data_IF_736520032315
#
_entry.id   IF_736520032315
#
_cell.length_a   1.000
_cell.length_b   1.000
_cell.length_c   1.000
_cell.angle_alpha   90.00
_cell.angle_beta   90.00
_cell.angle_gamma   90.00
#
_symmetry.space_group_name_H-M   'P 1'
#
loop_
_entity.id
_entity.type
_entity.pdbx_description
1 polymer ?
#
# COMPACT_ATOMS: atom_id res chain seq x y z
N UNK A 1 16.00 26.44 10.19
CA UNK A 1 15.87 26.84 9.31
C UNK A 1 14.89 26.00 8.97
N UNK A 2 13.26 26.14 8.10
CA UNK A 2 12.42 24.67 8.13
C UNK A 2 12.31 25.02 6.53
N UNK A 3 12.75 23.88 5.85
CA UNK A 3 12.53 23.56 4.10
C UNK A 3 11.60 23.20 3.97
N UNK A 4 10.31 23.52 3.24
CA UNK A 4 8.83 22.90 2.59
C UNK A 4 8.42 23.06 1.71
N UNK A 5 8.56 21.76 1.13
CA UNK A 5 7.87 21.66 -0.81
C UNK A 5 6.61 21.08 -0.52
N UNK A 6 5.73 22.04 -2.19
CA UNK A 6 4.38 21.50 -1.73
C UNK A 6 4.63 19.93 -2.85
N UNK A 7 3.81 18.82 -2.26
CA UNK A 7 4.19 17.81 -2.92
C UNK A 7 2.99 17.83 -4.34
N UNK A 8 3.76 18.10 -5.55
CA UNK A 8 2.25 18.41 -6.70
C UNK A 8 2.35 17.16 -7.61
N UNK A 9 3.65 16.32 -7.78
CA UNK A 9 4.31 15.38 -8.42
C UNK A 9 4.89 14.64 -7.83
N UNK A 10 5.18 12.82 -7.67
CA UNK A 10 6.01 12.47 -7.18
C UNK A 10 6.71 11.52 -8.07
N UNK A 11 7.85 10.91 -8.40
CA UNK A 11 8.10 9.99 -9.08
C UNK A 11 9.44 9.23 -8.45
N UNK A 12 10.04 8.13 -9.15
CA UNK A 12 11.25 7.54 -8.57
C UNK A 12 12.34 7.53 -9.85
N UNK A 13 13.71 7.38 -9.41
CA UNK A 13 14.40 6.68 -10.40
C UNK A 13 15.37 5.75 -9.58
N UNK A 14 16.01 5.15 -10.49
CA UNK A 14 17.37 4.23 -9.60
C UNK A 14 18.80 5.10 -10.21
N UNK A 15 19.31 5.36 -8.76
CA UNK A 15 21.18 6.09 -9.15
C UNK A 15 21.97 5.57 -8.40
N UNK A 16 22.90 5.88 -8.77
CA UNK A 16 24.17 5.27 -7.94
C UNK A 16 23.83 5.97 -6.47
N UNK A 17 24.30 5.79 -5.38
CA UNK A 17 24.42 5.67 -4.45
C UNK A 17 25.42 7.01 -4.48
N UNK A 18 24.56 8.09 -3.20
CA UNK A 18 25.46 9.76 -2.91
C UNK A 18 26.08 9.78 -1.62
N UNK A 19 27.21 9.46 -1.48
CA UNK A 19 28.00 9.25 0.02
C UNK A 19 27.29 10.67 1.03
N UNK A 20 27.11 9.82 1.71
CA UNK A 20 26.57 10.80 2.80
C UNK A 20 24.69 11.00 2.68
N UNK A 21 24.17 10.82 1.65
CA UNK A 21 22.55 10.59 1.41
C UNK A 21 22.48 9.36 1.61
N UNK A 22 23.11 8.10 0.91
CA UNK A 22 22.49 7.17 0.77
C UNK A 22 23.30 5.81 1.10
N UNK A 23 22.69 4.89 1.43
CA UNK A 23 23.44 3.74 1.92
C UNK A 23 24.17 3.17 1.07
N UNK A 24 25.59 2.98 1.23
CA UNK A 24 27.11 2.54 0.18
C UNK A 24 27.12 1.33 0.06
N UNK A 25 27.07 0.72 1.30
CA UNK A 25 26.98 -0.93 1.99
C UNK A 25 26.05 -1.20 2.44
N UNK A 26 25.54 -2.50 2.02
CA UNK A 26 24.53 -3.27 2.69
C UNK A 26 24.63 -4.56 3.81
N UNK A 27 24.85 -3.93 5.24
CA UNK A 27 25.21 -4.45 6.30
C UNK A 27 24.50 -6.35 5.92
N UNK A 28 23.51 -6.50 5.69
CA UNK A 28 22.90 -7.40 5.78
C UNK A 28 23.39 -8.20 4.26
N UNK A 29 23.72 -7.64 3.03
CA UNK A 29 24.45 -8.63 2.45
C UNK A 29 26.28 -9.34 2.05
N UNK A 30 26.88 -7.69 3.11
CA UNK A 30 27.89 -7.71 3.19
C UNK A 30 28.78 -7.00 2.15
N UNK A 31 27.65 -6.44 0.87
CA UNK A 31 28.32 -6.05 -0.23
C UNK A 31 28.21 -4.61 -0.85
N UNK A 32 28.69 -4.00 -1.68
CA UNK A 32 28.73 -2.51 -1.83
C UNK A 32 26.81 -2.27 -2.57
N UNK A 33 26.55 -1.31 -2.59
CA UNK A 33 25.36 -0.77 -3.36
C UNK A 33 25.53 -0.37 -4.28
N UNK A 34 25.42 -1.07 -5.57
CA UNK A 34 25.33 -0.34 -7.22
C UNK A 34 24.27 0.65 -7.22
N UNK A 35 23.21 0.53 -7.01
CA UNK A 35 21.62 1.31 -7.05
C UNK A 35 21.18 1.82 -5.96
N UNK A 36 19.98 2.61 -5.93
CA UNK A 36 19.91 2.73 -4.98
C UNK A 36 18.09 3.09 -5.55
N UNK A 37 16.91 3.37 -4.75
CA UNK A 37 15.84 4.20 -5.59
C UNK A 37 15.84 5.36 -4.79
N UNK A 38 15.73 6.21 -5.48
CA UNK A 38 15.17 7.85 -5.09
C UNK A 38 14.29 8.31 -5.74
N UNK A 39 13.29 9.12 -4.82
CA UNK A 39 11.91 9.77 -5.30
C UNK A 39 12.31 11.55 -5.43
N UNK A 40 11.97 11.57 -6.52
CA UNK A 40 11.90 12.89 -6.54
C UNK A 40 10.28 13.75 -6.65
N UNK A 41 10.35 14.72 -6.22
CA UNK A 41 9.14 15.52 -5.69
C UNK A 41 9.10 16.90 -6.36
N UNK A 42 8.18 16.97 -7.16
CA UNK A 42 8.13 18.29 -7.78
C UNK A 42 6.47 19.18 -7.06
N UNK A 43 7.21 20.63 -6.88
CA UNK A 43 6.48 21.54 -6.71
C UNK A 43 7.01 22.85 -6.65
N UNK A 44 6.29 23.36 -5.37
CA UNK A 44 6.68 24.99 -5.14
C UNK A 44 6.80 25.05 -3.69
N UNK A 45 7.78 26.03 -3.49
CA UNK A 45 8.23 26.33 -1.70
C UNK A 45 7.06 27.16 -1.26
N UNK A 46 7.36 27.37 -0.28
CA UNK A 46 6.15 28.33 -0.13
C UNK A 46 6.28 29.90 -0.10
N UNK A 47 7.62 30.25 -0.76
CA UNK A 47 8.00 31.58 -1.84
C UNK A 47 7.33 31.50 -3.29
N UNK A 48 7.02 30.23 -3.62
CA UNK A 48 6.05 30.16 -4.97
C UNK A 48 7.55 29.64 -5.99
N UNK A 49 8.65 29.28 -5.40
CA UNK A 49 9.77 28.74 -6.13
C UNK A 49 9.79 26.85 -6.80
N UNK A 50 9.74 27.31 -8.08
CA UNK A 50 9.49 25.84 -8.50
C UNK A 50 10.91 24.95 -8.19
N UNK A 51 10.58 24.13 -7.19
CA UNK A 51 11.64 23.09 -6.52
C UNK A 51 11.23 21.39 -7.10
N UNK A 52 12.92 20.79 -7.40
CA UNK A 52 12.81 19.32 -7.77
C UNK A 52 13.24 19.27 -6.31
N UNK A 53 12.45 17.74 -5.26
CA UNK A 53 13.48 17.46 -4.27
C UNK A 53 13.62 16.42 -4.64
N UNK A 54 14.83 15.65 -4.19
CA UNK A 54 15.01 14.36 -4.51
C UNK A 54 15.46 13.78 -2.93
N UNK A 55 14.32 13.01 -2.37
CA UNK A 55 14.41 12.36 -1.14
C UNK A 55 14.76 10.73 -1.49
N UNK A 56 16.33 10.89 -0.28
CA UNK A 56 17.10 9.69 -0.07
C UNK A 56 16.89 8.35 0.36
N UNK A 57 17.21 7.60 0.89
CA UNK A 57 16.99 6.21 1.91
C UNK A 57 15.67 6.00 1.97
N UNK A 58 14.82 5.86 0.62
CA UNK A 58 13.14 5.29 1.00
C UNK A 58 13.47 3.98 0.31
N UNK A 59 13.24 2.90 0.74
CA UNK A 59 13.47 1.06 0.14
C UNK A 59 11.98 0.76 0.05
N UNK A 60 11.89 0.30 -1.03
CA UNK A 60 10.33 -0.26 -1.09
C UNK A 60 10.35 -1.54 -0.20
N UNK A 61 9.06 -2.42 0.40
CA UNK A 61 9.33 -3.55 1.47
C UNK A 61 7.78 -3.90 1.13
N UNK A 62 7.80 -4.90 1.66
CA UNK A 62 6.37 -6.08 1.64
C UNK A 62 6.87 -7.30 2.83
N UNK A 63 5.83 -7.71 3.44
CA UNK A 63 6.26 -8.80 4.80
C UNK A 63 5.32 -9.77 4.47
N UNK A 64 6.25 -11.14 4.85
CA UNK A 64 5.69 -12.34 5.12
C UNK A 64 5.55 -13.15 5.94
N UNK A 65 5.02 -13.92 6.43
CA UNK A 65 4.42 -14.71 7.50
C UNK A 65 5.88 -15.55 8.24
N UNK A 66 6.23 -15.59 9.25
CA UNK A 66 7.42 -15.74 10.15
C UNK A 66 7.07 -17.53 10.93
N UNK A 67 6.90 -18.34 10.50
CA UNK A 67 6.63 -19.82 11.18
C UNK A 67 7.17 -19.87 12.69
N UNK A 68 8.20 -19.64 13.01
CA UNK A 68 8.75 -19.57 15.01
C UNK A 68 9.57 -20.98 14.77
N UNK A 69 10.07 -21.19 13.69
CA UNK A 69 10.95 -22.39 13.62
C UNK A 69 11.88 -21.88 13.71
N UNK A 70 13.00 -22.31 14.03
CA UNK A 70 14.20 -22.07 13.25
C UNK A 70 15.09 -20.94 13.85
N UNK A 71 16.25 -20.98 12.98
CA UNK A 71 17.18 -19.80 13.41
C UNK A 71 16.86 -18.53 12.37
N UNK A 72 15.98 -17.72 12.37
CA UNK A 72 15.74 -16.59 11.95
C UNK A 72 16.60 -16.13 10.57
N UNK A 73 17.77 -15.74 11.44
CA UNK A 73 18.72 -15.20 10.49
C UNK A 73 19.37 -15.91 8.89
N UNK A 74 19.36 -17.32 9.21
CA UNK A 74 19.93 -18.09 8.41
C UNK A 74 18.73 -17.81 7.52
N UNK A 75 17.35 -18.40 8.12
CA UNK A 75 16.10 -18.50 7.01
C UNK A 75 16.02 -17.53 6.13
N UNK A 76 16.08 -16.00 6.99
CA UNK A 76 16.22 -14.82 5.77
C UNK A 76 16.98 -14.65 4.80
N UNK A 77 18.18 -14.81 5.33
CA UNK A 77 19.43 -15.30 4.21
C UNK A 77 19.08 -15.90 3.09
N UNK A 78 18.26 -17.59 3.46
CA UNK A 78 18.40 -18.23 2.33
C UNK A 78 16.99 -17.62 1.71
N UNK A 79 15.91 -16.80 2.14
CA UNK A 79 14.98 -16.55 1.12
C UNK A 79 15.50 -15.39 0.32
N UNK A 80 16.34 -14.79 0.89
CA UNK A 80 16.90 -13.71 0.16
C UNK A 80 17.45 -14.18 -1.02
N UNK A 81 18.60 -14.97 -0.86
CA UNK A 81 19.65 -15.40 -1.82
C UNK A 81 18.99 -16.19 -2.36
N UNK A 82 17.51 -17.12 -2.03
CA UNK A 82 16.86 -17.85 -3.57
C UNK A 82 15.28 -16.50 -3.97
N UNK A 83 15.13 -15.51 -3.40
CA UNK A 83 14.48 -14.60 -4.30
C UNK A 83 15.54 -13.49 -5.51
N UNK A 84 16.26 -13.16 -4.95
CA UNK A 84 17.67 -12.85 -5.97
C UNK A 84 17.34 -13.58 -7.16
N UNK A 85 17.80 -14.85 -6.80
CA UNK A 85 18.15 -15.95 -8.37
C UNK A 85 16.74 -16.10 -9.42
N UNK A 86 15.96 -16.31 -8.36
CA UNK A 86 14.78 -16.58 -8.89
C UNK A 86 14.24 -15.69 -9.71
N UNK A 87 14.54 -14.33 -9.31
CA UNK A 87 14.35 -13.13 -10.04
C UNK A 87 15.01 -12.64 -11.12
N UNK A 88 16.35 -12.98 -10.98
CA UNK A 88 17.46 -13.07 -12.05
C UNK A 88 17.02 -14.02 -13.21
N UNK A 89 16.37 -15.27 -12.90
CA UNK A 89 15.62 -16.64 -14.17
C UNK A 89 14.55 -15.64 -14.40
N UNK A 90 13.65 -15.22 -13.82
CA UNK A 90 12.48 -14.49 -14.34
C UNK A 90 12.93 -12.93 -14.97
N UNK A 91 14.18 -12.40 -14.98
CA UNK A 91 14.43 -11.65 -16.01
C UNK A 91 15.25 -11.92 -17.00
N UNK A 92 15.23 -12.97 -17.29
CA UNK A 92 16.02 -13.87 -18.37
C UNK A 92 17.68 -14.07 -18.40
N UNK A 93 18.05 -13.55 -16.89
CA UNK A 93 19.55 -13.50 -16.92
C UNK A 93 19.92 -14.73 -16.03
N UNK A 94 19.58 -15.66 -16.04
CA UNK A 94 20.09 -17.24 -15.15
C UNK A 94 21.04 -16.93 -14.25
N UNK A 95 21.94 -16.73 -15.00
CA UNK A 95 23.53 -16.38 -14.52
C UNK A 95 24.23 -15.03 -13.72
N UNK A 96 23.10 -14.23 -13.69
CA UNK A 96 23.30 -13.00 -13.19
C UNK A 96 23.72 -12.89 -11.47
N UNK A 97 24.78 -12.40 -10.65
CA UNK A 97 24.48 -12.26 -9.37
C UNK A 97 24.03 -10.93 -8.78
N UNK A 98 22.83 -10.74 -9.37
CA UNK A 98 22.41 -9.26 -8.98
C UNK A 98 21.57 -9.43 -8.02
N UNK A 99 21.88 -8.57 -6.68
CA UNK A 99 21.10 -8.58 -5.82
C UNK A 99 19.69 -7.46 -5.86
N UNK A 100 18.62 -8.09 -5.37
CA UNK A 100 17.46 -7.09 -5.89
C UNK A 100 16.63 -7.20 -4.38
N UNK A 101 16.88 -8.05 -3.01
CA UNK A 101 16.89 -7.71 -1.61
C UNK A 101 18.13 -6.81 -1.05
N UNK A 102 17.75 -5.54 -0.73
CA UNK A 102 18.27 -5.01 0.14
C UNK A 102 18.50 -5.10 1.86
N UNK A 103 17.86 -5.62 2.41
CA UNK A 103 17.64 -5.90 4.01
C UNK A 103 16.62 -6.90 4.15
N UNK A 104 16.40 -7.80 5.40
CA UNK A 104 15.95 -8.25 5.66
C UNK A 104 15.88 -8.31 7.39
N UNK A 105 14.43 -7.96 7.90
CA UNK A 105 14.04 -7.79 9.28
C UNK A 105 12.90 -8.50 9.93
N UNK A 106 13.23 -9.17 11.06
CA UNK A 106 11.64 -9.78 12.18
C UNK A 106 11.23 -8.55 12.61
N UNK A 107 10.12 -8.70 12.39
CA UNK A 107 8.96 -7.55 12.95
C UNK A 107 7.92 -8.21 13.59
N UNK A 108 6.91 -7.63 14.68
CA UNK A 108 6.13 -8.31 15.08
C UNK A 108 4.90 -7.40 14.78
N UNK A 109 3.55 -7.41 14.38
CA UNK A 109 2.44 -6.95 13.78
C UNK A 109 1.16 -7.46 13.97
N UNK A 110 0.06 -7.13 14.16
CA UNK A 110 -1.12 -7.55 14.40
C UNK A 110 -2.05 -7.17 12.39
N UNK A 111 -2.23 -8.60 12.03
CA UNK A 111 -2.91 -9.17 11.25
C UNK A 111 -4.27 -8.38 11.09
N UNK A 112 -4.34 -7.29 10.10
CA UNK A 112 -5.61 -6.76 9.68
C UNK A 112 -6.82 -7.84 9.09
N UNK A 113 -6.87 -8.93 8.61
CA UNK A 113 -7.49 -9.59 7.73
C UNK A 113 -7.77 -11.17 9.32
N UNK A 114 -8.97 -10.67 9.84
CA UNK A 114 -9.73 -11.65 11.11
C UNK A 114 -9.74 -11.12 12.17
N UNK A 115 -9.95 -11.70 13.30
CA UNK A 115 -10.10 -10.98 14.59
C UNK A 115 -8.79 -11.97 15.36
N UNK A 116 -7.76 -10.67 15.92
CA UNK A 116 -6.84 -11.54 16.34
C UNK A 116 -6.34 -10.89 18.05
N UNK A 117 -6.41 -11.47 18.78
CA UNK A 117 -5.89 -10.78 20.28
C UNK A 117 -4.74 -10.83 20.60
N UNK A 118 -3.69 -11.64 19.46
CA UNK A 118 -2.22 -11.20 19.77
C UNK A 118 -1.74 -10.85 17.94
N UNK A 119 -0.14 -10.14 18.55
CA UNK A 119 0.62 -9.77 17.41
C UNK A 119 1.12 -11.25 16.62
N UNK A 120 1.75 -11.20 16.17
CA UNK A 120 2.48 -12.10 14.64
C UNK A 120 3.50 -11.38 14.72
N UNK A 121 4.77 -12.73 14.08
CA UNK A 121 5.73 -12.34 13.93
C UNK A 121 5.86 -12.44 11.57
N UNK A 122 6.60 -11.15 11.14
CA UNK A 122 6.60 -11.06 9.90
C UNK A 122 7.85 -11.04 9.58
N UNK A 123 8.98 -11.65 8.29
CA UNK A 123 9.71 -10.73 8.01
C UNK A 123 9.27 -9.37 6.78
N UNK A 124 10.20 -8.17 7.18
CA UNK A 124 10.37 -7.01 6.30
C UNK A 124 10.90 -7.26 5.56
N UNK A 125 10.81 -7.42 4.00
CA UNK A 125 11.69 -7.72 3.16
C UNK A 125 11.74 -6.13 2.47
N UNK A 126 12.90 -5.70 2.37
CA UNK A 126 13.39 -4.35 1.27
C UNK A 126 14.17 -4.42 0.22
N UNK A 127 13.56 -4.20 -0.55
CA UNK A 127 14.19 -4.35 -2.08
C UNK A 127 14.74 -3.05 -2.53
N UNK A 128 15.68 -3.07 -3.84
CA UNK A 128 16.45 -2.36 -4.01
C UNK A 128 15.69 -1.29 -5.37
N UNK A 129 14.68 -2.27 -5.82
CA UNK A 129 14.10 -1.25 -7.11
C UNK A 129 12.56 -2.02 -6.93
N UNK A 130 11.67 -0.36 -6.63
CA UNK A 130 10.83 -1.17 -6.50
C UNK A 130 9.27 -1.72 -7.87
N UNK A 131 10.17 -1.76 -9.05
CA UNK A 131 9.32 -2.62 -9.79
C UNK A 131 9.27 -4.06 -9.69
N UNK A 132 10.73 -4.62 -8.72
CA UNK A 132 10.48 -6.18 -8.83
C UNK A 132 9.42 -6.34 -7.46
N UNK A 133 8.84 -5.49 -6.89
CA UNK A 133 8.23 -6.51 -5.69
C UNK A 133 7.26 -6.97 -5.89
N UNK A 134 6.44 -6.72 -7.24
CA UNK A 134 5.02 -7.47 -7.40
C UNK A 134 5.91 -9.02 -8.20
N UNK A 135 6.72 -8.45 -8.67
CA UNK A 135 7.26 -10.31 -8.95
C UNK A 135 7.60 -10.91 -8.17
N UNK A 136 8.76 -10.10 -7.15
CA UNK A 136 8.79 -10.92 -5.86
C UNK A 136 7.44 -12.10 -5.00
N UNK A 137 6.86 -11.09 -5.02
CA UNK A 137 5.65 -11.21 -4.74
C UNK A 137 4.46 -12.47 -4.81
N UNK A 138 5.11 -12.75 -6.63
CA UNK A 138 4.11 -13.59 -7.47
C UNK A 138 5.61 -15.03 -7.21
N UNK A 139 6.39 -14.65 -7.10
CA UNK A 139 7.25 -16.00 -7.01
C UNK A 139 7.57 -16.35 -5.50
N UNK A 140 6.95 -15.41 -4.90
CA UNK A 140 6.64 -16.04 -2.94
C UNK A 140 5.68 -17.14 -3.08
N UNK A 141 3.87 -16.19 -3.43
CA UNK A 141 3.00 -17.49 -3.94
C UNK A 141 2.81 -18.71 -4.57
N UNK A 142 3.58 -18.50 -5.54
CA UNK A 142 3.85 -19.40 -6.72
C UNK A 142 4.49 -20.89 -6.15
N UNK A 143 5.45 -20.94 -4.67
CA UNK A 143 6.11 -21.40 -4.21
C UNK A 143 7.27 -22.01 -4.55
N UNK A 144 7.35 -21.22 -5.39
CA UNK A 144 9.23 -21.66 -6.41
C UNK A 144 10.44 -21.71 -5.14
N UNK A 145 10.17 -20.35 -4.14
CA UNK A 145 11.03 -20.46 -3.20
C UNK A 145 11.24 -21.25 -1.94
N UNK A 146 12.10 -21.73 -1.91
CA UNK A 146 12.10 -22.91 -0.85
C UNK A 146 11.02 -23.86 -0.71
N UNK A 147 10.46 -24.26 -1.55
CA UNK A 147 9.30 -24.78 -1.90
C UNK A 147 8.22 -24.70 -0.80
N UNK A 148 8.22 -23.96 -0.98
CA UNK A 148 7.02 -22.95 0.63
C UNK A 148 6.19 -22.19 -0.13
N UNK A 149 4.97 -22.14 -0.13
CA UNK A 149 4.25 -20.82 -0.75
C UNK A 149 4.11 -20.24 0.63
N UNK A 150 4.75 -18.77 0.42
CA UNK A 150 4.21 -17.47 1.02
C UNK A 150 3.42 -16.92 0.96
N UNK A 151 2.43 -16.34 1.89
CA UNK A 151 1.42 -14.96 1.69
C UNK A 151 2.16 -13.78 1.75
N UNK A 152 2.41 -13.02 0.67
CA UNK A 152 2.90 -11.75 1.00
C UNK A 152 1.83 -10.64 1.02
N UNK A 153 2.40 -9.71 2.38
CA UNK A 153 1.44 -8.72 2.95
C UNK A 153 1.46 -7.40 2.26
N UNK A 154 1.21 -6.36 2.20
CA UNK A 154 1.07 -5.16 1.93
C UNK A 154 2.08 -4.95 0.01
N UNK A 155 2.15 -6.32 -0.43
CA UNK A 155 2.85 -6.21 -1.30
C UNK A 155 2.28 -5.63 -2.80
N UNK A 156 0.86 -5.15 -2.83
CA UNK A 156 -0.21 -4.58 -3.94
C UNK A 156 0.18 -2.72 -3.33
N UNK A 157 0.80 -2.54 -2.73
CA UNK A 157 0.90 -0.96 -2.37
C UNK A 157 2.37 -0.36 -3.57
N UNK A 158 1.76 0.39 -4.14
CA UNK A 158 2.83 1.41 -5.18
C UNK A 158 3.44 2.31 -4.11
N UNK A 159 4.73 1.80 -4.41
CA UNK A 159 6.07 2.85 -4.22
C UNK A 159 5.80 4.14 -3.41
N UNK A 160 5.46 4.93 -4.31
CA UNK A 160 5.47 6.22 -4.13
C UNK A 160 3.92 6.80 -2.82
N UNK A 161 3.13 5.57 -2.74
CA UNK A 161 1.91 5.85 -2.06
C UNK A 161 2.34 5.21 -0.34
N UNK A 162 3.43 3.96 -0.15
CA UNK A 162 3.90 3.23 0.75
C UNK A 162 4.82 5.09 1.54
N UNK A 163 5.83 5.65 0.74
CA UNK A 163 6.69 6.23 1.09
C UNK A 163 5.33 7.69 1.53
N UNK A 164 4.29 8.37 0.75
CA UNK A 164 3.09 8.72 1.77
C UNK A 164 2.58 8.82 2.99
N UNK A 165 2.32 6.86 3.10
CA UNK A 165 1.65 6.78 4.44
C UNK A 165 2.89 6.65 4.81
N UNK A 166 4.34 6.43 5.36
CA UNK A 166 5.30 6.24 6.23
C UNK A 166 5.99 7.54 6.73
N UNK A 167 5.64 8.70 5.72
CA UNK A 167 6.75 10.23 6.16
C UNK A 167 5.00 10.92 6.57
N UNK A 168 3.73 10.07 6.61
CA UNK A 168 2.35 10.95 6.54
C UNK A 168 2.10 12.40 5.52
N UNK A 169 2.19 12.22 4.50
CA UNK A 169 2.38 13.41 3.23
C UNK A 169 0.94 13.07 2.76
N UNK A 170 0.71 13.75 2.20
CA UNK A 170 -0.90 14.28 1.32
C UNK A 170 -0.18 15.11 0.12
N UNK A 171 -1.01 14.49 -0.82
CA UNK A 171 -0.85 15.38 -2.36
C UNK A 171 -1.25 16.70 -1.76
N UNK A 172 -0.90 17.91 -2.75
CA UNK A 172 -1.08 19.15 -2.64
C UNK A 172 -0.64 19.68 -1.69
N UNK A 173 -0.63 19.05 -0.69
CA UNK A 173 0.40 19.42 0.92
C UNK A 173 1.99 19.68 0.94
N UNK A 174 2.58 20.23 2.02
CA UNK A 174 4.10 20.54 2.43
C UNK A 174 4.82 19.55 2.54
N UNK A 175 5.79 18.94 1.76
CA UNK A 175 6.58 17.98 2.71
C UNK A 175 7.62 19.09 3.36
N UNK A 176 7.57 18.85 4.89
CA UNK A 176 8.53 19.76 5.46
C UNK A 176 9.67 19.14 6.21
N UNK A 177 11.23 19.50 5.99
CA UNK A 177 11.80 19.05 5.72
C UNK A 177 12.94 20.08 7.27
N UNK A 178 13.66 19.08 7.71
CA UNK A 178 14.93 19.92 9.09
C UNK A 178 16.34 20.13 8.46
N UNK A 179 16.81 19.45 7.31
CA UNK A 179 17.75 19.82 6.44
C UNK A 179 18.12 19.05 5.07
N UNK A 180 18.13 19.58 4.73
CA UNK A 180 18.09 20.13 2.97
C UNK A 180 19.61 20.62 2.45
N UNK A 181 20.02 19.63 1.45
CA UNK A 181 21.26 20.10 0.60
C UNK A 181 20.99 20.87 -0.67
N UNK A 182 21.22 21.86 -1.38
CA UNK A 182 21.16 22.27 -2.57
C UNK A 182 21.99 21.72 -3.42
N UNK A 183 21.43 21.73 -4.95
CA UNK A 183 22.54 21.11 -6.10
C UNK A 183 22.48 22.45 -6.94
N UNK A 184 24.15 22.48 -6.85
CA UNK A 184 24.67 23.69 -7.80
C UNK A 184 24.64 24.06 -9.12
N UNK A 185 23.68 25.20 -9.91
CA UNK A 185 23.69 25.51 -10.68
C UNK A 185 25.11 26.30 -11.45
N UNK A 186 25.40 25.60 -12.23
CA UNK A 186 26.27 25.48 -13.07
C UNK A 186 25.65 26.83 -14.64
N UNK A 187 24.38 26.93 -14.96
CA UNK A 187 24.32 28.25 -15.65
C UNK A 187 23.51 29.31 -14.74
N UNK A 188 23.56 29.68 -13.83
CA UNK A 188 23.51 30.64 -12.47
C UNK A 188 24.15 30.49 -11.60
N UNK A 189 25.32 30.67 -11.61
CA UNK A 189 26.54 30.72 -10.04
C UNK A 189 25.67 31.51 -8.75
N UNK A 190 25.57 32.81 -9.15
CA UNK A 190 24.79 33.79 -8.44
C UNK A 190 23.71 33.15 -7.64
N UNK A 191 23.17 32.47 -7.94
CA UNK A 191 21.49 31.61 -7.29
C UNK A 191 21.81 31.39 -5.58
N UNK A 192 23.49 31.33 -5.91
CA UNK A 192 23.90 30.33 -4.09
C UNK A 192 24.98 31.18 -3.53
N UNK A 193 25.36 31.43 -3.95
CA UNK A 193 26.44 32.61 -3.39
C UNK A 193 26.75 33.26 -2.27
N UNK A 194 25.08 33.42 -1.40
CA UNK A 194 24.86 33.68 0.18
C UNK A 194 24.48 32.70 1.10
N UNK A 195 24.68 30.60 0.50
CA UNK A 195 24.53 29.79 0.84
C UNK A 195 25.83 29.23 1.53
N UNK A 196 26.13 28.75 2.95
CA UNK A 196 27.22 28.07 3.56
C UNK A 196 27.72 26.34 2.77
N UNK A 197 28.78 26.59 2.39
CA UNK A 197 29.28 25.03 1.75
C UNK A 197 28.62 23.60 2.61
N UNK A 198 28.17 23.43 3.64
CA UNK A 198 27.72 22.77 4.05
C UNK A 198 26.29 22.14 3.55
N UNK A 199 25.72 23.52 3.07
CA UNK A 199 24.45 23.18 2.64
C UNK A 199 24.27 22.78 1.33
N UNK A 200 25.39 22.59 -0.02
CA UNK A 200 25.38 22.68 -0.79
C UNK A 200 26.18 20.98 -1.27
N UNK A 201 25.39 20.13 -2.10
CA UNK A 201 25.77 18.69 -2.71
C UNK A 201 27.21 19.20 -3.63
N UNK A 202 28.35 18.05 -3.44
CA UNK A 202 29.50 18.48 -4.25
C UNK A 202 29.22 18.67 -5.79
N UNK A 203 30.07 19.27 -6.18
CA UNK A 203 30.71 19.35 -8.12
C UNK A 203 29.95 18.20 -8.31
N UNK A 204 30.35 16.78 -8.34
CA UNK A 204 29.80 15.86 -8.44
C UNK A 204 28.36 15.29 -8.78
N UNK A 205 27.65 15.87 -8.14
CA UNK A 205 26.46 15.56 -8.26
C UNK A 205 25.74 16.92 -9.52
N UNK A 206 25.30 16.41 -10.50
CA UNK A 206 24.69 17.53 -11.15
C UNK A 206 22.79 17.53 -11.39
N UNK A 207 22.92 18.59 -12.18
CA UNK A 207 21.18 18.93 -12.12
C UNK A 207 20.57 17.94 -13.06
N UNK A 208 19.29 17.43 -12.73
CA UNK A 208 18.72 16.56 -13.14
C UNK A 208 17.34 17.12 -13.58
N UNK A 209 16.82 18.25 -13.29
CA UNK A 209 15.57 18.64 -13.55
C UNK A 209 15.71 19.93 -14.25
N UNK A 210 14.56 20.90 -14.67
CA UNK A 210 14.57 22.38 -14.96
C UNK A 210 13.74 23.23 -14.11
N UNK A 211 13.90 22.56 -13.08
CA UNK A 211 13.28 23.79 -11.85
C UNK A 211 14.19 24.59 -11.74
N UNK A 212 13.50 25.53 -10.86
CA UNK A 212 14.43 26.51 -10.21
C UNK A 212 15.35 26.59 -9.09
N UNK A 213 14.70 25.66 -8.46
CA UNK A 213 15.57 25.45 -7.07
C UNK A 213 15.60 23.56 -7.05
N UNK A 214 16.76 22.94 -7.20
CA UNK A 214 16.96 21.36 -6.98
C UNK A 214 17.34 21.39 -5.57
N UNK A 215 16.88 19.93 -4.35
CA UNK A 215 17.88 19.44 -3.78
C UNK A 215 17.26 18.07 -3.11
N UNK A 216 18.08 18.01 -2.36
CA UNK A 216 18.68 16.95 -2.09
C UNK A 216 18.51 16.66 -0.41
N UNK A 217 17.56 15.86 -0.01
CA UNK A 217 16.96 15.35 1.53
C UNK A 217 16.85 14.11 1.92
N UNK A 218 17.52 13.65 3.12
CA UNK A 218 17.18 12.21 3.35
C UNK A 218 16.00 12.03 3.96
N UNK A 219 15.09 10.60 3.50
CA UNK A 219 14.39 10.83 4.09
C UNK A 219 13.42 10.88 5.73
N UNK A 220 14.67 10.42 6.67
CA UNK A 220 14.93 10.99 8.10
C UNK A 220 15.05 12.20 8.44
N UNK A 221 14.98 13.47 7.65
CA UNK A 221 14.41 14.87 7.57
C UNK A 221 13.49 15.50 7.46
N UNK A 222 12.39 14.31 6.97
CA UNK A 222 10.96 14.24 7.11
C UNK A 222 10.40 14.72 8.46
N UNK A 223 9.94 16.16 8.58
CA UNK A 223 9.09 15.93 10.11
C UNK A 223 7.55 16.32 9.65
N UNK A 224 7.00 15.46 9.02
CA UNK A 224 5.51 15.67 9.11
C UNK A 224 4.73 14.96 9.77
N UNK A 225 5.15 13.64 10.27
CA UNK A 225 5.09 13.05 11.22
C UNK A 225 4.78 13.54 12.72
N UNK A 226 5.87 14.15 13.32
CA UNK A 226 6.16 14.82 14.42
C UNK A 226 5.12 16.21 14.17
N UNK A 227 4.49 16.57 13.26
CA UNK A 227 3.76 17.36 13.20
C UNK A 227 2.12 17.24 13.75
N UNK A 228 2.12 15.87 14.08
CA UNK A 228 0.40 15.13 14.26
C UNK A 228 0.45 14.95 15.73
N UNK A 229 -0.68 15.54 16.40
CA UNK A 229 -0.80 15.76 17.92
C UNK A 229 -1.22 14.08 17.89
N UNK A 230 -1.08 13.41 18.85
CA UNK A 230 -1.78 11.91 19.62
C UNK A 230 -3.10 12.00 19.79
N UNK A 231 -3.85 13.10 19.09
CA UNK A 231 -5.49 12.95 19.33
C UNK A 231 -5.60 12.38 18.14
N UNK A 232 -6.17 10.77 18.42
CA UNK A 232 -7.29 9.94 16.97
C UNK A 232 -7.43 10.45 16.07
N UNK A 233 -6.35 10.66 15.23
CA UNK A 233 -6.60 11.88 14.00
C UNK A 233 -8.11 12.11 13.17
N UNK A 234 -8.59 12.83 13.13
CA UNK A 234 -9.55 13.03 12.18
C UNK A 234 -8.94 12.97 10.42
N UNK A 235 -9.30 12.24 10.01
CA UNK A 235 -8.47 12.36 8.52
C UNK A 235 -8.16 13.17 7.85
N UNK A 236 -7.45 13.83 7.45
CA UNK A 236 -7.08 15.41 7.66
C UNK A 236 -7.54 15.83 6.50
N UNK A 237 -7.63 15.51 5.37
CA UNK A 237 -8.35 15.75 4.04
C UNK A 237 -9.70 16.37 4.75
N UNK A 238 -10.35 14.86 5.75
CA UNK A 238 -11.99 15.79 6.14
C UNK A 238 -11.34 16.62 7.00
N UNK A 239 -10.68 16.88 8.35
CA UNK A 239 -10.34 18.19 9.01
C UNK A 239 -10.40 19.44 8.17
N UNK A 240 -9.33 19.19 7.03
CA UNK A 240 -9.42 20.72 6.67
C UNK A 240 -10.81 21.06 5.95
N UNK A 241 -11.54 20.27 4.95
CA UNK A 241 -12.91 20.53 4.55
C UNK A 241 -14.06 21.03 5.73
N UNK A 242 -13.86 19.93 6.62
CA UNK A 242 -14.50 21.00 7.94
C UNK A 242 -14.34 21.98 8.23
N UNK A 243 -13.30 22.41 8.48
CA UNK A 243 -12.85 23.93 8.67
C UNK A 243 -12.99 24.77 7.84
N UNK A 244 -12.89 24.47 6.88
CA UNK A 244 -13.30 25.43 5.09
C UNK A 244 -14.85 25.55 5.15
N UNK A 245 -15.79 24.78 5.58
CA UNK A 245 -16.91 24.90 5.64
C UNK A 245 -17.10 25.63 6.96
N UNK A 246 -16.64 25.17 8.10
CA UNK A 246 -16.93 26.21 9.38
C UNK A 246 -16.26 27.84 9.17
N UNK A 247 -15.81 27.83 8.40
CA UNK A 247 -14.72 29.55 8.20
C UNK A 247 -16.28 30.30 6.86
N UNK A 248 -16.47 29.07 5.92
CA UNK A 248 -17.77 29.60 5.26
C UNK A 248 -18.93 30.85 5.93
N UNK A 249 -19.31 29.38 6.90
CA UNK A 249 -20.54 29.49 8.13
C UNK A 249 -20.29 30.66 8.91
N UNK A 250 -19.04 30.76 9.25
CA UNK A 250 -18.36 32.42 9.63
C UNK A 250 -18.89 33.26 8.74
N UNK A 251 -18.07 33.65 7.87
CA UNK A 251 -18.34 34.63 6.77
C UNK A 251 -19.84 34.85 6.57
N UNK A 252 -20.67 33.92 6.56
CA UNK A 252 -22.09 33.75 5.86
C UNK A 252 -23.04 34.39 7.86
N UNK A 253 -22.06 34.58 8.87
CA UNK A 253 -22.88 34.62 10.08
C UNK A 253 -23.99 33.53 10.35
N UNK A 254 -23.11 32.52 10.53
CA UNK A 254 -24.21 31.61 10.62
C UNK A 254 -23.14 30.75 11.84
N UNK A 255 -23.91 29.78 12.49
CA UNK A 255 -22.95 29.09 13.56
C UNK A 255 -21.96 28.03 12.96
N UNK A 256 -20.91 28.10 13.65
CA UNK A 256 -19.48 27.34 13.34
C UNK A 256 -20.10 26.02 14.22
N UNK A 257 -20.66 25.77 14.67
CA UNK A 257 -21.46 24.00 15.28
C UNK A 257 -22.27 23.60 14.13
N UNK A 258 -21.50 22.18 13.32
CA UNK A 258 -21.76 21.46 12.54
C UNK A 258 -21.89 20.18 13.57
N UNK A 259 -23.57 20.02 13.97
CA UNK A 259 -23.65 18.55 14.58
C UNK A 259 -24.41 17.38 13.24
N UNK A 260 -23.74 16.50 12.95
CA UNK A 260 -24.81 15.63 11.60
C UNK A 260 -26.35 15.43 12.55
N UNK A 261 -26.56 15.34 11.35
CA UNK A 261 -28.27 15.43 11.18
C UNK A 261 -28.68 13.77 12.03
N UNK A 262 -29.60 14.09 12.74
CA UNK A 262 -30.34 12.81 12.86
C UNK A 262 -30.72 11.66 11.81
N UNK A 263 -30.07 10.87 11.94
CA UNK A 263 -30.22 9.76 10.37
C UNK A 263 -31.87 9.70 10.73
N UNK A 264 -32.05 9.48 9.13
CA UNK A 264 -33.79 9.41 9.36
C UNK A 264 -34.00 7.88 10.03
N UNK A 265 -34.82 8.10 10.91
CA UNK A 265 -35.30 6.63 11.33
C UNK A 265 -35.60 6.00 10.31
N UNK A 266 -35.09 4.37 10.34
CA UNK A 266 -34.83 3.63 9.28
C UNK A 266 -36.35 3.00 9.31
N UNK A 267 -37.49 2.92 8.45
CA UNK A 267 -38.58 1.95 9.02
C UNK A 267 -38.38 0.39 9.19
N UNK A 268 -38.60 0.10 10.45
CA UNK A 268 -38.73 -1.48 10.28
C UNK A 268 -38.77 -2.20 9.49
N UNK A 269 -37.70 -3.14 9.00
CA UNK A 269 -37.18 -4.34 8.05
C UNK A 269 -37.72 -5.56 9.05
N UNK A 270 -38.56 -6.77 8.26
CA UNK A 270 -38.91 -7.79 9.11
C UNK A 270 -37.25 -8.32 8.93
N UNK A 271 -36.92 -9.18 9.57
CA UNK A 271 -35.40 -9.97 9.66
C UNK A 271 -35.63 -11.29 8.55
N UNK A 272 -34.84 -11.20 7.44
CA UNK A 272 -34.74 -12.00 6.43
C UNK A 272 -34.66 -13.69 6.79
N UNK A 273 -35.25 -14.34 6.26
CA UNK A 273 -35.02 -16.07 6.73
C UNK A 273 -33.26 -15.98 7.15
N UNK A 274 -32.55 -15.39 6.11
CA UNK A 274 -31.09 -15.75 5.75
C UNK A 274 -30.59 -15.16 7.31
N UNK A 275 -30.88 -13.68 7.58
CA UNK A 275 -30.85 -13.69 8.98
C UNK A 275 -31.17 -14.31 10.25
N UNK A 276 -31.98 -14.94 10.09
CA UNK A 276 -32.55 -15.63 11.25
C UNK A 276 -32.13 -16.75 11.28
N UNK A 277 -31.55 -17.56 9.53
CA UNK A 277 -30.77 -18.73 10.18
C UNK A 277 -29.01 -18.54 10.54
N UNK A 278 -28.21 -17.62 9.76
CA UNK A 278 -27.68 -16.78 10.38
C UNK A 278 -27.40 -16.61 12.12
N UNK A 279 -28.20 -16.16 12.68
CA UNK A 279 -28.50 -15.73 13.92
C UNK A 279 -28.66 -17.38 14.93
N UNK A 280 -29.65 -17.89 14.04
CA UNK A 280 -29.33 -19.41 14.90
C UNK A 280 -28.15 -19.76 14.68
N UNK A 281 -27.39 -20.50 13.77
CA UNK A 281 -26.02 -21.09 13.56
C UNK A 281 -25.34 -20.25 14.47
N UNK A 282 -25.28 -18.86 14.47
CA UNK A 282 -24.29 -18.21 15.61
C UNK A 282 -24.63 -18.42 16.81
N UNK A 283 -25.58 -18.11 17.47
CA UNK A 283 -26.11 -19.10 18.77
C UNK A 283 -25.45 -20.44 19.14
N UNK A 284 -26.20 -21.46 18.00
CA UNK A 284 -25.65 -22.69 18.33
C UNK A 284 -23.84 -22.64 18.63
N UNK A 285 -23.30 -22.21 17.77
CA UNK A 285 -21.79 -22.09 18.15
C UNK A 285 -21.26 -21.12 19.35
N UNK A 286 -22.06 -20.14 19.70
CA UNK A 286 -21.74 -19.48 21.08
C UNK A 286 -21.84 -20.87 22.03
N UNK A 287 -22.84 -21.41 22.08
CA UNK A 287 -23.09 -22.55 23.04
C UNK A 287 -22.31 -23.83 22.97
N UNK A 288 -21.93 -24.53 21.85
CA UNK A 288 -20.72 -25.07 22.01
C UNK A 288 -19.52 -24.62 22.16
N UNK A 289 -19.44 -23.42 21.76
CA UNK A 289 -17.72 -23.03 22.30
C UNK A 289 -18.45 -22.69 24.33
N UNK A 290 -19.18 -22.25 24.50
CA UNK A 290 -19.22 -21.76 26.09
C UNK A 290 -19.38 -23.60 26.65
N UNK A 291 -20.04 -24.66 26.03
CA UNK A 291 -19.79 -25.94 26.70
C UNK A 291 -18.24 -26.25 26.56
N UNK A 292 -17.63 -26.13 25.77
CA UNK A 292 -15.97 -26.48 25.99
C UNK A 292 -15.44 -25.67 26.94
N UNK A 293 -15.95 -24.27 26.83
CA UNK A 293 -15.06 -23.70 27.87
C UNK A 293 -15.42 -24.38 29.46
N UNK A 294 -16.64 -24.82 29.67
CA UNK A 294 -17.05 -25.21 31.20
C UNK A 294 -16.56 -27.09 31.53
N UNK A 295 -16.26 -27.35 30.13
CA UNK A 295 -15.51 -28.93 30.20
C UNK A 295 -14.11 -28.99 30.72
N UNK A 296 -13.41 -28.04 30.24
CA UNK A 296 -11.88 -27.16 30.09
C UNK A 296 -11.50 -26.83 31.75
N UNK A 297 -12.40 -26.56 32.39
CA UNK A 297 -11.82 -25.81 33.38
C UNK A 297 -11.51 -27.34 34.60
N UNK A 298 -11.00 -28.14 34.11
CA UNK A 298 -10.54 -29.43 34.99
C UNK A 298 -9.38 -30.58 34.30
N UNK A 299 -9.03 -29.76 33.59
CA UNK A 299 -7.69 -30.34 32.46
C UNK A 299 -6.32 -29.16 31.94
N UNK A 300 -5.79 -28.78 32.93
CA UNK A 300 -4.71 -27.95 32.68
C UNK A 300 -3.46 -29.69 32.52
N UNK A 301 -2.91 -30.05 31.40
CA UNK A 301 -1.69 -30.78 30.94
C UNK A 301 -2.02 -31.44 29.58
N UNK A 302 -0.64 -30.94 28.68
CA UNK A 302 -0.40 -31.32 27.34
C UNK A 302 -1.70 -32.32 26.48
N UNK A 303 -1.80 -31.82 25.49
CA UNK A 303 -1.78 -32.40 24.24
C UNK A 303 -1.18 -31.86 23.30
N UNK A 304 -0.42 -32.14 22.70
CA UNK A 304 0.52 -31.49 21.73
C UNK A 304 -0.36 -31.49 20.13
N UNK A 305 -1.01 -30.88 20.24
CA UNK A 305 -1.79 -31.47 18.68
C UNK A 305 -1.85 -29.77 18.34
N UNK A 306 -0.28 -29.33 18.02
CA UNK A 306 -0.33 -28.08 16.99
C UNK A 306 -1.31 -28.16 16.02
N UNK A 307 -2.58 -27.39 16.37
CA UNK A 307 -3.82 -26.84 15.59
C UNK A 307 -2.96 -26.12 14.93
N UNK A 308 -1.88 -26.52 13.37
CA UNK A 308 -1.69 -25.79 12.90
C UNK A 308 -2.63 -24.15 12.19
N UNK A 309 -2.27 -23.20 13.21
CA UNK A 309 -3.29 -22.10 13.08
C UNK A 309 -2.54 -21.74 11.26
N UNK A 310 -3.82 -21.24 10.40
CA UNK A 310 -3.32 -20.67 9.02
C UNK A 310 -2.60 -19.48 9.56
N UNK A 311 -2.27 -18.97 10.59
CA UNK A 311 -1.53 -17.26 10.77
C UNK A 311 -0.13 -17.99 11.24
N UNK A 312 0.81 -16.52 10.97
CA UNK A 312 1.82 -16.51 11.61
C UNK A 312 1.99 -16.84 12.95
N UNK A 313 3.92 -17.44 13.64
CA UNK A 313 3.62 -17.47 14.68
C UNK A 313 3.45 -16.21 15.71
N UNK A 314 2.84 -16.45 17.02
CA UNK A 314 2.42 -15.61 17.42
C UNK A 314 3.90 -14.90 18.59
N UNK A 315 3.36 -13.92 18.39
CA UNK A 315 4.43 -12.69 19.45
C UNK A 315 4.69 -13.13 20.84
N UNK A 316 5.89 -13.52 21.16
CA UNK A 316 5.85 -13.73 23.26
C UNK A 316 5.64 -12.27 23.68
N UNK A 317 5.12 -12.15 24.52
CA UNK A 317 4.51 -10.51 25.37
C UNK A 317 5.76 -10.57 25.74
N UNK A 318 7.12 -10.81 25.98
CA UNK A 318 8.58 -10.43 26.29
C UNK A 318 9.63 -10.50 25.06
N UNK A 319 8.80 -10.17 24.38
CA UNK A 319 9.77 -10.68 22.94
C UNK A 319 10.04 -8.84 22.45
N UNK A 320 11.66 -8.44 22.21
CA UNK A 320 11.80 -7.03 21.83
C UNK A 320 11.72 -6.74 20.27
N UNK A 321 10.86 -7.81 19.69
CA UNK A 321 10.85 -7.37 18.46
C UNK A 321 10.24 -5.76 18.04
N UNK A 322 10.94 -5.59 16.87
CA UNK A 322 10.70 -4.14 15.90
C UNK A 322 9.08 -4.41 15.65
N UNK A 323 8.14 -3.35 15.80
CA UNK A 323 7.26 -3.35 15.68
C UNK A 323 6.70 -3.06 13.62
N UNK A 324 6.08 -3.46 12.98
CA UNK A 324 5.57 -3.91 11.59
C UNK A 324 5.52 -2.41 11.40
N UNK A 325 4.88 -1.46 11.71
CA UNK A 325 4.91 0.08 11.89
C UNK A 325 5.90 0.78 11.67
N UNK A 326 7.03 0.49 12.32
CA UNK A 326 8.25 1.17 12.07
C UNK A 326 8.61 1.44 11.13
N UNK A 327 9.34 2.62 10.62
CA UNK A 327 10.03 2.93 9.44
C UNK A 327 11.31 2.98 10.07
N UNK A 328 12.18 2.24 9.27
CA UNK A 328 13.16 2.39 9.48
C UNK A 328 14.07 3.25 8.38
N UNK A 329 15.05 4.04 9.68
CA UNK A 329 15.84 5.16 8.70
C UNK A 329 17.08 4.38 8.37
N UNK A 330 17.09 4.12 7.22
CA UNK A 330 17.91 3.59 6.29
C UNK A 330 19.40 4.49 5.97
N UNK A 331 20.15 5.00 6.93
CA UNK A 331 21.36 5.99 7.50
C UNK A 331 22.90 5.16 7.52
N UNK A 332 23.43 5.50 6.77
CA UNK A 332 24.66 4.54 6.94
C UNK A 332 25.16 4.94 8.40
N UNK A 333 25.25 3.84 8.91
CA UNK A 333 25.82 3.65 10.30
C UNK A 333 27.84 4.38 10.49
N UNK A 334 27.77 5.37 10.98
CA UNK A 334 29.09 5.92 11.30
C UNK A 334 29.86 4.91 12.71
N UNK A 335 28.93 4.37 13.52
CA UNK A 335 29.08 3.55 14.34
C UNK A 335 28.64 1.96 14.65
N UNK A 336 29.57 0.71 14.74
CA UNK A 336 29.18 0.02 14.55
C UNK A 336 28.14 -0.40 15.51
N UNK A 337 27.11 -0.97 15.19
CA UNK A 337 25.78 -1.70 15.88
C UNK A 337 26.64 -3.30 15.80
N UNK A 338 26.67 -3.73 16.75
CA UNK A 338 27.38 -5.27 17.02
C UNK A 338 26.05 -5.93 16.49
N UNK A 339 26.27 -6.10 15.21
CA UNK A 339 25.80 -7.28 14.34
C UNK A 339 27.10 -7.77 15.00
N UNK A 340 27.06 -9.39 15.91
CA UNK A 340 27.87 -10.13 15.99
C UNK A 340 28.76 -10.31 14.74
N UNK A 341 29.22 -10.14 14.61
CA UNK A 341 30.50 -11.53 13.66
C UNK A 341 30.56 -12.63 14.03
N UNK A 342 29.42 -13.01 14.07
CA UNK A 342 29.19 -14.99 13.70
C UNK A 342 30.06 -15.17 12.72
N UNK A 343 31.28 -15.45 12.56
CA UNK A 343 32.74 -15.63 12.02
C UNK A 343 32.21 -16.15 10.95
N UNK A 344 32.64 -15.91 9.62
CA UNK A 344 32.51 -16.70 8.74
C UNK A 344 31.64 -17.97 8.41
N UNK A 345 30.50 -17.62 8.02
CA UNK A 345 29.35 -18.13 7.86
C UNK A 345 29.85 -19.23 6.68
N UNK A 346 30.36 -20.23 7.19
CA UNK A 346 30.98 -21.61 5.92
C UNK A 346 29.90 -21.24 4.59
N UNK A 347 30.65 -20.38 3.09
CA UNK A 347 29.67 -20.37 2.40
C UNK A 347 28.71 -21.93 1.82
N UNK A 348 29.23 -23.03 2.13
CA UNK A 348 28.82 -24.66 1.90
C UNK A 348 27.10 -24.68 2.21
N UNK A 349 26.87 -24.11 3.32
CA UNK A 349 25.47 -24.63 4.20
C UNK A 349 24.04 -24.18 3.35
N UNK A 350 24.55 -22.96 2.94
CA UNK A 350 23.45 -21.42 2.86
C UNK A 350 22.94 -22.01 1.22
N UNK A 351 22.89 -23.19 1.01
CA UNK A 351 21.89 -23.42 -0.58
C UNK A 351 20.65 -22.66 -0.94
N UNK A 352 20.38 -21.39 -1.89
CA UNK A 352 19.70 -21.07 -2.17
C UNK A 352 18.57 -22.27 -3.03
N UNK A 353 17.73 -22.56 -2.40
CA UNK A 353 16.74 -23.30 -3.07
C UNK A 353 15.69 -22.55 -3.67
N UNK A 354 15.55 -22.49 -5.01
CA UNK A 354 14.74 -22.32 -6.41
C UNK A 354 13.87 -23.91 -6.86
N UNK A 355 13.31 -23.57 -7.32
CA UNK A 355 12.38 -24.68 -8.17
C UNK A 355 11.98 -23.59 -9.51
N UNK A 356 13.64 -24.53 -10.60
CA UNK A 356 13.16 -22.71 -11.68
C UNK A 356 12.57 -23.32 -12.96
N UNK A 357 12.13 -24.31 -12.91
CA UNK A 357 10.98 -24.79 -13.27
C UNK A 357 9.48 -24.10 -13.59
N UNK A 358 9.56 -23.77 -11.92
CA UNK A 358 7.94 -23.00 -11.61
C UNK A 358 7.84 -21.92 -11.82
N UNK A 359 9.14 -21.03 -11.51
CA UNK A 359 9.70 -19.89 -12.14
C UNK A 359 9.55 -19.63 -13.93
N UNK A 360 9.90 -20.14 -14.82
CA UNK A 360 10.20 -20.64 -16.14
C UNK A 360 8.40 -20.26 -16.36
N UNK A 361 7.62 -21.72 -15.88
CA UNK A 361 5.76 -21.56 -15.94
C UNK A 361 5.33 -19.93 -15.82
N UNK A 362 5.72 -19.64 -14.95
CA UNK A 362 4.92 -18.29 -14.46
C UNK A 362 5.25 -17.10 -15.18
N UNK A 363 6.24 -17.31 -16.37
CA UNK A 363 6.74 -15.86 -17.17
C UNK A 363 6.69 -16.96 -18.74
N UNK A 364 5.75 -17.84 -18.50
CA UNK A 364 5.06 -18.36 -19.69
C UNK A 364 3.78 -17.81 -19.51
N UNK A 365 2.96 -18.10 -18.32
CA UNK A 365 1.75 -17.63 -17.98
C UNK A 365 1.25 -15.96 -18.28
N UNK A 366 3.04 -15.46 -18.16
CA UNK A 366 2.86 -14.16 -17.94
C UNK A 366 2.67 -13.36 -19.50
N UNK A 367 3.40 -14.12 -20.39
CA UNK A 367 3.45 -13.86 -21.71
C UNK A 367 2.02 -14.11 -22.59
N UNK A 368 1.47 -14.31 -21.85
CA UNK A 368 -0.30 -15.30 -22.34
C UNK A 368 -0.97 -13.68 -21.71
N UNK A 369 -0.72 -13.21 -20.60
CA UNK A 369 -1.43 -12.46 -19.93
C UNK A 369 -1.03 -10.89 -20.76
N UNK A 370 -0.33 -10.95 -21.60
CA UNK A 370 -0.06 -9.69 -21.84
C UNK A 370 -0.64 -9.38 -23.33
N UNK A 371 -1.87 -10.47 -23.58
CA UNK A 371 -2.52 -10.35 -25.25
C UNK A 371 -4.16 -10.55 -24.43
N UNK A 372 -4.56 -10.55 -23.05
CA UNK A 372 -6.00 -10.41 -23.14
C UNK A 372 -5.52 -9.60 -21.80
N UNK A 373 -6.81 -8.32 -21.69
CA UNK A 373 -6.87 -7.81 -20.38
C UNK A 373 -6.13 -7.97 -19.31
N UNK A 374 -5.72 -6.70 -18.97
CA UNK A 374 -5.32 -6.40 -17.32
C UNK A 374 -6.73 -6.89 -16.38
N UNK A 375 -7.37 -7.02 -16.53
CA UNK A 375 -8.62 -7.10 -15.85
C UNK A 375 -9.41 -8.35 -15.28
N UNK A 376 -8.54 -9.17 -15.67
CA UNK A 376 -8.82 -10.93 -15.34
C UNK A 376 -7.99 -11.68 -15.55
N UNK A 377 -7.76 -12.07 -14.02
CA UNK A 377 -6.42 -13.26 -14.44
C UNK A 377 -7.54 -15.08 -14.05
N UNK A 378 -6.73 -15.90 -14.14
CA UNK A 378 -7.24 -17.50 -13.96
C UNK A 378 -8.03 -17.54 -12.43
N UNK A 379 -7.75 -16.98 -11.54
CA UNK A 379 -8.60 -16.70 -10.30
C UNK A 379 -10.39 -16.28 -10.82
N UNK A 380 -9.75 -15.07 -11.21
CA UNK A 380 -11.48 -14.49 -11.80
C UNK A 380 -11.74 -14.93 -12.81
N UNK A 381 -11.16 -15.84 -13.91
CA UNK A 381 -12.33 -16.73 -15.12
C UNK A 381 -13.02 -17.93 -13.65
N UNK A 382 -12.30 -18.09 -12.19
CA UNK A 382 -12.74 -19.46 -11.56
C UNK A 382 -14.57 -18.71 -10.51
N UNK A 383 -14.10 -17.40 -10.78
CA UNK A 383 -14.74 -16.74 -9.72
C UNK A 383 -15.74 -16.15 -10.73
N UNK A 384 -16.16 -16.02 -12.00
CA UNK A 384 -17.13 -16.21 -12.90
C UNK A 384 -17.82 -17.15 -13.22
N UNK A 385 -17.10 -18.04 -13.68
CA UNK A 385 -17.46 -19.62 -13.22
C UNK A 385 -18.84 -19.65 -12.22
N UNK A 386 -18.03 -19.40 -10.65
CA UNK A 386 -18.56 -19.34 -9.49
C UNK A 386 -19.44 -18.39 -9.77
N UNK A 387 -19.69 -17.34 -10.19
CA UNK A 387 -20.78 -16.07 -9.96
C UNK A 387 -21.51 -16.52 -10.93
N UNK A 388 -21.53 -17.19 -12.26
CA UNK A 388 -22.39 -18.01 -13.46
C UNK A 388 -23.40 -19.05 -13.11
N UNK A 389 -22.20 -19.85 -11.96
CA UNK A 389 -23.15 -21.20 -11.08
C UNK A 389 -24.14 -20.04 -10.21
N UNK A 390 -24.10 -19.09 -9.25
CA UNK A 390 -24.63 -18.63 -8.22
C UNK A 390 -26.14 -18.02 -8.94
N UNK A 391 -25.51 -17.22 -10.08
CA UNK A 391 -27.27 -17.06 -11.11
C UNK A 391 -28.02 -18.13 -11.66
N UNK A 392 -27.53 -19.33 -12.10
CA UNK A 392 -28.12 -20.27 -12.28
C UNK A 392 -28.64 -21.07 -10.77
N UNK A 393 -28.15 -21.19 -9.65
CA UNK A 393 -28.90 -21.53 -8.37
C UNK A 393 -29.71 -20.25 -7.28
N UNK A 394 -29.55 -19.08 -8.01
CA UNK A 394 -31.03 -18.45 -7.20
C UNK A 394 -32.06 -18.44 -7.12
N UNK A 395 -32.57 -19.76 -5.97
CA UNK A 395 -33.97 -19.29 -5.75
C UNK A 395 -33.50 -18.47 -4.37
N UNK A 396 -33.52 -17.05 -5.08
CA UNK A 396 -33.95 -15.79 -4.57
C UNK A 396 -34.92 -15.84 -3.38
N UNK A 397 -34.31 -15.92 -2.32
CA UNK A 397 -35.50 -15.94 -0.96
C UNK A 397 -36.26 -14.88 -1.39
N UNK A 398 -37.52 -15.26 -1.34
CA UNK A 398 -39.38 -14.13 -1.41
C UNK A 398 -39.05 -12.48 -0.51
N UNK A 399 -38.34 -12.93 0.35
CA UNK A 399 -37.96 -11.56 1.09
C UNK A 399 -36.74 -11.10 0.88
N UNK A 400 -36.19 -11.23 0.25
CA UNK A 400 -34.53 -10.55 -0.33
C UNK A 400 -34.61 -9.21 -0.72
N UNK A 401 -34.93 -8.21 -0.15
CA UNK A 401 -34.85 -6.70 -0.57
C UNK A 401 -33.90 -6.55 -1.80
N UNK A 402 -33.13 -7.26 -1.98
CA UNK A 402 -32.04 -6.74 -3.32
C UNK A 402 -31.99 -7.76 -4.13
N UNK A 403 -33.06 -8.68 -4.24
CA UNK A 403 -33.71 -9.42 -5.17
C UNK A 403 -35.17 -8.99 -6.42
N UNK A 404 -35.37 -7.73 -5.60
CA UNK A 404 -36.98 -7.63 -5.92
C UNK A 404 -36.70 -6.54 -7.44
N UNK A 405 -35.40 -6.27 -8.14
CA UNK A 405 -35.25 -5.64 -9.18
C UNK A 405 -35.72 -6.88 -10.40
N UNK A 406 -35.88 -7.95 -10.38
CA UNK A 406 -36.37 -8.87 -11.69
C UNK A 406 -37.83 -9.11 -11.57
N UNK A 407 -38.35 -8.63 -10.44
CA UNK A 407 -39.76 -9.51 -10.84
C UNK A 407 -40.69 -8.15 -10.94
N UNK A 408 -40.30 -6.97 -10.97
CA UNK A 408 -40.97 -6.14 -11.94
C UNK A 408 -41.65 -6.09 -13.22
N UNK A 409 -40.76 -6.69 -14.08
CA UNK A 409 -40.33 -6.53 -15.62
C UNK A 409 -41.94 -8.14 -15.80
N UNK A 410 -41.92 -8.53 -15.42
CA UNK A 410 -42.73 -9.99 -15.73
C UNK A 410 -44.41 -9.05 -15.06
N UNK A 411 -44.90 -8.67 -14.62
CA UNK A 411 -46.44 -8.51 -14.31
C UNK A 411 -46.83 -7.22 -15.22
N UNK A 412 -46.03 -6.37 -15.86
CA UNK A 412 -46.78 -5.76 -16.61
C UNK A 412 -47.41 -5.60 -17.92
N UNK A 413 -46.91 -7.14 -18.58
CA UNK A 413 -47.26 -7.75 -19.75
C UNK A 413 -49.04 -7.89 -19.41
N UNK A 414 -49.76 -8.32 -18.88
CA UNK A 414 -50.79 -9.08 -18.94
C UNK A 414 -51.81 -8.37 -18.17
N UNK A 415 -52.42 -7.13 -18.48
CA UNK A 415 -53.80 -6.19 -17.61
C UNK A 415 -53.87 -5.11 -19.35
N UNK A 416 -55.05 -4.92 -19.91
CA UNK A 416 -55.64 -3.91 -20.44
C UNK A 416 -55.17 -3.81 -21.77
N UNK A 417 -56.23 -4.35 -22.88
CA UNK A 417 -56.42 -3.60 -23.95
C UNK A 417 -58.05 -3.17 -23.91
N UNK A 418 -58.09 -2.11 -24.04
CA UNK A 418 -59.47 -1.38 -24.38
C UNK A 418 -59.14 -0.02 -25.03
N UNK A 419 -59.68 0.55 -25.93
CA UNK A 419 -59.92 1.53 -26.55
C UNK A 419 -59.94 2.82 -25.96
N UNK A 420 -58.88 3.69 -26.14
CA UNK A 420 -59.47 5.32 -26.72
C UNK A 420 -59.01 6.33 -26.53
N UNK A 421 -58.98 7.05 -27.93
CA UNK A 421 -58.27 7.98 -28.51
C UNK A 421 -57.96 9.07 -27.47
N UNK A 422 -56.93 10.10 -28.05
CA UNK A 422 -56.20 11.45 -27.29
C UNK A 422 -54.69 12.01 -26.84
N UNK A 423 -53.91 11.86 -27.18
CA UNK A 423 -52.57 12.66 -26.73
C UNK A 423 -52.15 13.70 -28.11
N UNK A 424 -52.61 14.69 -28.56
CA UNK A 424 -51.84 15.96 -29.45
C UNK A 424 -50.47 15.96 -29.34
N UNK A 425 -49.66 15.86 -30.34
CA UNK A 425 -48.52 16.57 -30.54
C UNK A 425 -47.88 17.68 -29.61
N UNK A 426 -46.88 18.00 -28.76
CA UNK A 426 -46.11 18.98 -28.61
C UNK A 426 -44.97 18.78 -28.55
N UNK A 427 -44.75 18.62 -30.03
CA UNK A 427 -43.09 19.08 -30.41
C UNK A 427 -42.63 20.83 -30.50
N UNK A 428 -41.84 21.35 -29.80
CA UNK A 428 -41.13 22.71 -30.15
C UNK A 428 -39.92 22.47 -30.65
N UNK A 429 -39.49 22.97 -31.79
CA UNK A 429 -38.52 22.68 -32.09
C UNK A 429 -37.83 24.70 -31.96
N UNK A 430 -36.52 24.48 -31.71
CA UNK A 430 -35.63 26.07 -32.25
C UNK A 430 -35.52 26.00 -33.43
N UNK A 431 -35.81 27.27 -34.50
CA UNK A 431 -35.37 28.35 -34.60
C UNK A 431 -35.96 29.54 -35.45
N UNK A 432 -35.42 30.52 -35.54
CA UNK A 432 -35.54 31.50 -36.55
C UNK A 432 -36.20 32.77 -36.59
N UNK A 433 -35.94 33.87 -36.39
CA UNK A 433 -36.40 35.21 -36.68
C UNK A 433 -37.19 35.78 -36.06
N UNK A 434 -36.51 36.75 -35.64
CA UNK A 434 -37.14 38.52 -35.80
C UNK A 434 -36.12 39.76 -35.64
N UNK A 435 -35.26 39.55 -36.77
CA UNK A 435 -34.77 41.13 -37.44
C UNK A 435 -35.89 41.55 -37.29
N UNK A 436 -36.17 42.86 -37.33
CA UNK A 436 -36.19 44.14 -37.66
C UNK A 436 -36.47 45.68 -37.10
N UNK A 437 -35.29 46.47 -37.06
CA UNK A 437 -35.09 47.74 -37.85
C UNK A 437 -35.84 48.91 -36.23
N UNK A 438 -34.47 49.77 -36.14
CA UNK A 438 -34.67 51.75 -35.68
C UNK A 438 -34.24 52.14 -34.81
N UNK A 439 -32.95 52.97 -34.69
CA UNK A 439 -32.47 53.93 -35.63
C UNK A 439 -31.80 54.52 -34.96
N UNK A 440 -30.66 55.13 -35.65
CA UNK A 440 -29.73 56.75 -36.25
C UNK A 440 -28.89 57.15 -34.82
N UNK A 441 -28.38 57.60 -35.51
CA UNK A 441 -26.91 58.41 -34.84
C UNK A 441 -25.73 58.16 -34.49
#
# INVERSE_FOLDING_TARGET
>A
MMFSVRLVLADHYMSPPIHELDVSYSEFRGTEVEQVPVIRIFGSTVTGKKTCLHVHGVFPYMYIPFEGSGAHDRLMYQIASSLDKALNISLGKANATVQHVFKMTLVSGLPFYGFHTKEHQYFKIYFYNPLMVKKAAELLQSGAILNKIYQPHEAHLPYILQFMIDYNLYGMNHVNLKNVKFRRDPENPGSFECLSEEILLPERVSRLSTCETEADAMAADIINRTAVSDQLALNPGLAAIWEDEKQRRREGGRTSQITPQSSRERPFAASTDSALFFKQKLHEKLLLLNSQLSNNSSTLLDTPEVTKTPYPAETSEDSELLEASFVDLHIQSSGSSPFIRSGQMEQDDNASFVDEDLVLSLLSSQRRATHNSVWMDSQDEELTAVLHNLENIADIDEDSILGSQICQELQDEEIHGCDDEDMQDFSEPLDAVLDCYTDDY
#
